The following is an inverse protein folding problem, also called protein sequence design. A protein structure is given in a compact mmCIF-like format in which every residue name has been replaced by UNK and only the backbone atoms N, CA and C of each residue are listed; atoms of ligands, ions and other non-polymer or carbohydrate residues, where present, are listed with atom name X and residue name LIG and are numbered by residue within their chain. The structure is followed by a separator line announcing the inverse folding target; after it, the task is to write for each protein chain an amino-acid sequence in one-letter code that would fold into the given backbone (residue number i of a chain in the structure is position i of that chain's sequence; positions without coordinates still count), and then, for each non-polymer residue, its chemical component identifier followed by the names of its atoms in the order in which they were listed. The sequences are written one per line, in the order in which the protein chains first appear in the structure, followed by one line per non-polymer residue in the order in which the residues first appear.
data_IF_252904534159
#
_entry.id   IF_252904534159
#
_cell.length_a   1.000
_cell.length_b   1.000
_cell.length_c   1.000
_cell.angle_alpha   90.00
_cell.angle_beta   90.00
_cell.angle_gamma   90.00
#
_symmetry.space_group_name_H-M   'P 1'
#
loop_
_entity.id
_entity.type
_entity.pdbx_description
1 polymer ?
#
# COMPACT_ATOMS: atom_id res chain seq x y z
N UNK A 1 10.15 -31.36 -1.77
CA UNK A 1 8.97 -31.69 -2.43
C UNK A 1 8.15 -30.18 -2.46
N UNK A 2 8.82 -28.97 -2.16
CA UNK A 2 7.88 -27.44 -2.60
C UNK A 2 8.24 -26.97 -4.05
N UNK A 3 9.56 -27.28 -4.69
CA UNK A 3 9.94 -26.64 -5.72
C UNK A 3 9.45 -27.67 -6.82
N UNK A 4 8.98 -28.37 -6.90
CA UNK A 4 8.23 -28.58 -8.34
C UNK A 4 6.61 -28.43 -8.20
N UNK A 5 6.24 -27.98 -7.36
CA UNK A 5 5.10 -27.31 -7.43
C UNK A 5 4.87 -25.71 -8.11
N UNK A 6 5.89 -25.09 -7.86
CA UNK A 6 6.42 -23.41 -8.17
C UNK A 6 6.75 -23.76 -9.69
N UNK A 7 7.42 -24.74 -10.34
CA UNK A 7 7.49 -24.96 -11.64
C UNK A 7 6.39 -25.05 -12.54
N UNK A 8 5.37 -26.18 -12.13
CA UNK A 8 4.47 -26.59 -12.78
C UNK A 8 3.29 -25.23 -12.87
N UNK A 9 3.48 -24.09 -11.96
CA UNK A 9 2.63 -22.77 -12.20
C UNK A 9 3.23 -21.88 -13.30
N UNK A 10 4.23 -21.87 -13.06
CA UNK A 10 5.05 -21.18 -13.86
C UNK A 10 5.00 -21.51 -15.41
N UNK A 11 4.97 -22.99 -15.66
CA UNK A 11 4.65 -23.33 -17.24
C UNK A 11 3.22 -23.33 -17.81
N UNK A 12 2.29 -22.86 -16.42
CA UNK A 12 0.64 -23.13 -17.45
C UNK A 12 0.68 -21.27 -17.30
N UNK A 13 1.37 -20.64 -16.77
CA UNK A 13 1.46 -19.20 -17.20
C UNK A 13 2.02 -18.80 -18.48
N UNK A 14 2.32 -19.79 -18.88
CA UNK A 14 2.94 -19.40 -20.51
C UNK A 14 2.48 -20.04 -21.56
N UNK A 15 1.18 -21.00 -20.90
CA UNK A 15 -0.23 -20.93 -22.27
C UNK A 15 -1.03 -20.07 -21.93
N UNK A 16 -1.60 -19.21 -21.45
CA UNK A 16 -2.73 -18.51 -20.80
C UNK A 16 -1.96 -17.56 -22.22
N UNK A 17 -3.41 -17.01 -22.75
CA UNK A 17 -3.36 -15.83 -23.86
C UNK A 17 -2.44 -14.45 -23.10
N UNK A 18 -2.37 -13.64 -23.76
CA UNK A 18 -1.90 -12.46 -23.54
C UNK A 18 -2.71 -11.41 -22.61
N UNK A 19 -4.05 -12.04 -23.03
CA UNK A 19 -5.19 -11.29 -22.45
C UNK A 19 -5.36 -11.45 -20.68
N UNK A 20 -5.56 -13.50 -21.03
CA UNK A 20 -5.32 -13.20 -19.22
C UNK A 20 -4.30 -13.33 -18.41
N UNK A 21 -2.78 -13.75 -19.31
CA UNK A 21 -1.73 -13.15 -18.35
C UNK A 21 -1.70 -11.92 -17.93
N UNK A 22 -2.55 -10.24 -18.37
CA UNK A 22 -2.35 -9.30 -17.82
C UNK A 22 -3.84 -9.38 -16.96
N UNK A 23 -4.87 -10.18 -16.74
CA UNK A 23 -5.43 -9.92 -16.04
C UNK A 23 -5.06 -10.90 -14.47
N UNK A 24 -3.95 -11.75 -14.58
CA UNK A 24 -3.50 -12.25 -13.22
C UNK A 24 -3.31 -11.53 -12.01
N UNK A 25 -2.64 -10.74 -12.54
CA UNK A 25 -2.43 -9.01 -11.10
C UNK A 25 -3.89 -8.87 -10.77
N UNK A 26 -4.88 -8.70 -11.49
CA UNK A 26 -5.72 -7.87 -10.75
C UNK A 26 -6.85 -9.42 -10.55
N UNK A 27 -6.80 -10.59 -10.86
CA UNK A 27 -7.11 -11.98 -10.01
C UNK A 27 -6.16 -12.65 -8.39
N UNK A 28 -5.34 -12.19 -8.54
CA UNK A 28 -4.20 -12.15 -7.59
C UNK A 28 -4.17 -11.65 -6.35
N UNK A 29 -4.50 -10.12 -6.99
CA UNK A 29 -4.55 -9.04 -5.88
C UNK A 29 -5.58 -8.18 -5.23
N UNK A 30 -7.00 -9.00 -6.38
CA UNK A 30 -8.53 -9.01 -5.77
C UNK A 30 -9.03 -8.42 -6.93
N UNK A 31 -10.30 -9.26 -6.86
CA UNK A 31 -12.00 -8.85 -7.72
C UNK A 31 -11.29 -8.47 -9.10
N UNK A 32 -10.84 -9.33 -9.70
CA UNK A 32 -10.68 -8.87 -11.50
C UNK A 32 -10.78 -7.71 -12.06
N UNK A 33 -11.39 -7.56 -13.03
CA UNK A 33 -10.83 -6.22 -13.66
C UNK A 33 -11.45 -5.09 -12.74
N UNK A 34 -11.48 -4.14 -12.39
CA UNK A 34 -11.39 -2.90 -11.51
C UNK A 34 -12.67 -2.02 -11.70
N UNK A 35 -14.00 -3.19 -11.96
CA UNK A 35 -15.39 -2.68 -11.97
C UNK A 35 -15.61 -3.49 -10.91
N UNK A 36 -16.95 -2.85 -10.23
CA UNK A 36 -17.64 -3.04 -9.01
C UNK A 36 -17.43 -2.48 -7.90
N UNK A 37 -16.59 -1.37 -7.42
CA UNK A 37 -16.44 -0.10 -6.12
C UNK A 37 -17.67 0.05 -6.13
N UNK A 38 -18.74 -0.10 -5.42
CA UNK A 38 -19.61 0.77 -5.24
C UNK A 38 -19.12 2.60 -4.69
N UNK A 39 -19.63 2.93 -5.43
CA UNK A 39 -19.28 4.50 -4.92
C UNK A 39 -19.41 4.91 -3.31
N UNK A 40 -18.55 5.44 -2.73
CA UNK A 40 -18.78 5.64 -1.55
C UNK A 40 -19.57 6.96 -1.16
N UNK A 41 -20.14 6.53 -0.39
CA UNK A 41 -21.33 7.55 -0.11
C UNK A 41 -20.98 8.56 1.28
N UNK A 42 -20.01 8.87 1.61
CA UNK A 42 -19.55 9.83 2.74
C UNK A 42 -19.23 11.13 2.16
N UNK A 43 -18.50 12.04 3.18
CA UNK A 43 -18.77 13.26 2.67
C UNK A 43 -17.36 13.45 2.07
N UNK A 44 -16.98 13.75 0.76
CA UNK A 44 -15.44 13.84 -0.23
C UNK A 44 -14.64 14.40 0.52
N UNK A 45 -13.54 13.56 0.77
CA UNK A 45 -12.29 13.88 1.32
C UNK A 45 -11.21 14.63 0.17
N UNK A 46 -11.00 16.03 -0.05
CA UNK A 46 -10.20 16.55 -0.78
C UNK A 46 -8.78 16.29 -0.54
N UNK A 47 -7.95 16.54 -1.20
CA UNK A 47 -8.35 16.66 -2.74
C UNK A 47 -8.54 15.66 -3.90
N UNK A 48 -9.32 15.75 -4.99
CA UNK A 48 -10.59 15.11 -5.86
C UNK A 48 -9.97 14.74 -6.81
N UNK A 49 -9.99 13.61 -7.08
CA UNK A 49 -9.56 13.10 -8.87
C UNK A 49 -10.30 13.80 -9.68
N UNK A 50 -10.00 14.16 -11.07
CA UNK A 50 -8.48 13.85 -11.54
C UNK A 50 -7.50 14.44 -10.70
N UNK A 51 -6.32 13.83 -10.59
CA UNK A 51 -4.98 14.70 -9.41
C UNK A 51 -4.44 15.72 -10.69
N UNK A 52 -4.04 16.81 -10.35
CA UNK A 52 -2.77 17.51 -10.97
C UNK A 52 -1.41 16.55 -10.06
N UNK A 53 -0.55 17.32 -10.64
CA UNK A 53 0.98 17.28 -9.46
C UNK A 53 0.67 17.79 -8.41
N UNK A 54 -0.02 18.53 -8.16
CA UNK A 54 0.18 19.70 -7.06
C UNK A 54 -1.06 19.21 -6.23
N UNK A 55 -2.20 18.80 -6.38
CA UNK A 55 -3.21 17.74 -6.01
C UNK A 55 -2.75 16.48 -5.37
N UNK A 56 -2.01 16.09 -6.46
CA UNK A 56 -1.48 14.49 -6.17
C UNK A 56 -0.29 14.21 -4.81
N UNK A 57 0.44 15.65 -4.78
CA UNK A 57 1.49 15.54 -3.91
C UNK A 57 0.91 15.85 -2.26
N UNK A 58 -0.08 17.03 -2.35
CA UNK A 58 -1.01 17.24 -1.45
C UNK A 58 -1.45 15.66 -0.42
N UNK A 59 -1.71 15.03 -1.63
CA UNK A 59 -2.58 12.79 -1.40
C UNK A 59 -1.47 12.77 -0.48
N UNK A 60 -0.37 12.61 -1.35
CA UNK A 60 1.22 11.96 -0.45
C UNK A 60 1.36 12.53 0.56
N UNK A 61 1.63 14.17 0.97
CA UNK A 61 1.87 14.51 1.91
C UNK A 61 1.13 13.97 3.28
N UNK A 62 -0.28 14.60 2.79
CA UNK A 62 -1.67 14.16 3.66
C UNK A 62 -1.64 12.45 4.17
N UNK A 63 -1.33 11.58 3.35
CA UNK A 63 -0.76 10.03 3.74
C UNK A 63 0.50 10.12 4.71
N UNK A 64 1.28 10.69 4.60
CA UNK A 64 2.60 10.62 4.94
C UNK A 64 2.27 11.34 6.41
N UNK A 65 1.82 12.08 6.76
CA UNK A 65 1.51 12.84 8.20
C UNK A 65 0.61 11.83 8.82
N UNK A 66 -0.71 11.43 8.20
CA UNK A 66 -1.66 10.07 8.86
C UNK A 66 -0.65 8.99 9.24
N UNK A 67 0.18 8.09 8.35
CA UNK A 67 0.87 7.16 8.68
C UNK A 67 2.43 7.39 9.88
N UNK A 68 2.67 8.62 9.85
CA UNK A 68 3.76 9.30 10.85
C UNK A 68 2.71 9.20 12.35
N UNK A 69 1.32 9.45 12.29
CA UNK A 69 0.57 9.52 13.54
C UNK A 69 0.59 7.86 14.32
N UNK A 70 1.00 6.81 13.82
CA UNK A 70 1.26 5.62 14.23
C UNK A 70 -0.71 5.30 14.90
N UNK A 71 -1.46 5.80 14.18
CA UNK A 71 -3.11 5.56 14.99
C UNK A 71 -3.69 4.95 13.49
N UNK A 72 -4.04 3.57 13.80
CA UNK A 72 -4.12 2.73 12.75
C UNK A 72 -6.10 3.27 12.65
N UNK A 73 -6.69 3.45 13.36
CA UNK A 73 -8.26 3.75 13.30
C UNK A 73 -8.19 4.96 12.31
N UNK A 74 -7.24 6.38 12.35
CA UNK A 74 -6.85 7.45 11.97
C UNK A 74 -6.65 7.30 10.37
N UNK A 75 -5.92 6.30 10.17
CA UNK A 75 -5.39 5.90 8.80
C UNK A 75 -6.23 5.42 7.93
N UNK A 76 -6.78 4.29 8.59
CA UNK A 76 -8.26 3.71 8.18
C UNK A 76 -9.11 4.18 6.77
N UNK A 77 -9.15 5.77 8.26
CA UNK A 77 -10.03 6.86 8.00
C UNK A 77 -9.81 7.32 5.88
N UNK A 78 -8.89 6.97 5.73
CA UNK A 78 -8.59 7.86 4.34
C UNK A 78 -8.79 6.51 3.00
N UNK A 79 -9.45 5.37 3.70
CA UNK A 79 -9.73 4.31 2.35
C UNK A 79 -11.20 3.92 2.40
N UNK A 80 -11.57 3.28 1.65
CA UNK A 80 -13.31 2.88 1.17
C UNK A 80 -13.35 1.78 2.46
N UNK A 81 -14.90 1.49 2.61
CA UNK A 81 -15.13 0.72 3.72
C UNK A 81 -14.68 -0.53 3.13
N UNK A 82 -14.81 -1.15 1.92
CA UNK A 82 -14.17 -2.21 0.74
C UNK A 82 -13.05 -2.27 0.03
N UNK A 83 -12.01 -1.54 0.89
CA UNK A 83 -10.46 -0.99 0.00
C UNK A 83 -10.11 -2.46 -0.03
N UNK A 84 -9.23 -2.58 -0.97
CA UNK A 84 -8.50 -3.96 -0.92
C UNK A 84 -6.81 -3.13 -1.28
N UNK A 85 -6.00 -3.99 -0.11
CA UNK A 85 -4.86 -4.10 0.19
C UNK A 85 -3.95 -5.47 -0.14
N UNK A 86 -2.99 -5.12 -1.09
CA UNK A 86 -1.69 -6.14 -0.94
C UNK A 86 -0.71 -5.13 0.07
N UNK A 87 -0.17 -5.47 1.39
CA UNK A 87 0.65 -5.38 1.38
C UNK A 87 1.57 -6.63 1.47
N UNK A 88 3.20 -6.23 0.83
CA UNK A 88 3.73 -7.14 0.38
C UNK A 88 3.16 -8.28 0.03
N UNK A 89 3.66 -9.73 0.53
CA UNK A 89 2.75 -10.78 0.68
C UNK A 89 1.04 -11.01 0.91
N UNK A 90 0.79 -10.27 2.01
CA UNK A 90 -0.64 -10.34 2.74
C UNK A 90 -1.41 -9.69 1.89
N UNK A 91 -2.41 -10.05 1.29
CA UNK A 91 -3.69 -9.50 0.56
C UNK A 91 -5.31 -9.56 1.86
N UNK A 92 -6.13 -8.89 1.87
CA UNK A 92 -6.82 -8.64 2.61
C UNK A 92 -7.80 -7.48 2.22
N UNK A 93 -9.18 -6.92 2.63
CA UNK A 93 -10.44 -6.46 1.95
C UNK A 93 -10.96 -5.59 3.49
N UNK A 94 -11.25 -4.25 3.46
CA UNK A 94 -12.00 -3.50 4.06
C UNK A 94 -10.87 -3.24 5.43
N UNK A 95 -11.68 -1.67 5.77
CA UNK A 95 -11.06 -0.95 6.82
C UNK A 95 -11.22 -1.64 7.73
N UNK A 96 -11.96 -2.69 8.28
CA UNK A 96 -11.41 -3.26 9.62
C UNK A 96 -10.17 -4.32 10.08
N UNK A 97 -9.90 -4.80 8.70
CA UNK A 97 -9.08 -5.57 8.06
C UNK A 97 -7.32 -4.64 8.09
N UNK A 98 -7.83 -3.61 7.24
CA UNK A 98 -6.66 -2.32 7.41
C UNK A 98 -6.17 -1.73 8.89
N UNK A 99 -7.13 -2.05 9.68
CA UNK A 99 -6.94 -1.36 10.59
C UNK A 99 -6.24 -2.41 11.93
N UNK A 100 -6.73 -3.84 11.80
CA UNK A 100 -5.45 -4.91 12.64
C UNK A 100 -4.55 -5.44 12.10
N UNK A 101 -4.27 -4.71 10.84
CA UNK A 101 -2.96 -5.06 10.00
C UNK A 101 -2.58 -3.91 10.63
N UNK A 102 -2.61 -2.74 10.71
CA UNK A 102 -1.70 -1.48 11.12
C UNK A 102 -1.50 -1.58 12.53
N UNK A 103 -2.36 -2.00 13.54
CA UNK A 103 -1.89 -2.25 14.98
C UNK A 103 -0.82 -3.41 14.98
N UNK A 104 -1.26 -4.54 14.36
CA UNK A 104 0.19 -5.80 14.23
C UNK A 104 1.71 -5.05 14.24
N UNK A 105 1.47 -4.05 12.78
CA UNK A 105 3.07 -3.24 12.24
C UNK A 105 3.22 -2.59 13.17
N UNK A 106 2.78 -1.67 14.20
CA UNK A 106 3.71 -0.90 14.56
C UNK A 106 3.30 -1.63 15.77
N UNK A 107 2.88 -2.54 16.70
CA UNK A 107 3.81 -3.31 17.83
C UNK A 107 4.81 -4.02 17.21
N UNK A 108 5.41 -4.40 15.76
CA UNK A 108 6.35 -5.08 15.79
C UNK A 108 7.51 -3.91 15.46
N UNK A 109 6.94 -2.11 14.36
CA UNK A 109 7.75 -1.43 14.00
C UNK A 109 7.96 -0.11 14.86
N UNK A 110 8.38 -0.34 16.53
CA UNK A 110 8.73 1.07 16.70
C UNK A 110 9.61 1.85 16.29
N UNK A 111 9.56 2.81 16.88
CA UNK A 111 10.33 4.17 16.56
C UNK A 111 10.32 4.68 14.72
N UNK A 112 9.16 4.16 14.55
CA UNK A 112 8.68 4.50 13.18
C UNK A 112 8.55 6.12 12.47
N UNK A 113 9.21 6.11 11.28
CA UNK A 113 9.32 7.60 11.06
C UNK A 113 9.17 7.20 9.47
N UNK A 114 8.20 7.93 8.72
CA UNK A 114 8.30 7.38 7.18
C UNK A 114 8.36 8.94 5.99
N UNK A 115 8.84 9.00 5.49
CA UNK A 115 9.04 9.97 3.74
C UNK A 115 8.39 9.24 2.93
N UNK A 116 7.42 9.78 1.97
CA UNK A 116 6.47 10.13 1.27
C UNK A 116 7.12 10.57 0.16
N UNK A 117 7.59 10.22 -1.30
CA UNK A 117 7.72 10.97 -2.62
C UNK A 117 7.04 10.63 -3.97
N UNK A 118 5.89 11.82 -4.25
CA UNK A 118 5.41 11.59 -5.34
C UNK A 118 6.14 11.13 -6.80
N UNK A 119 5.80 9.64 -7.25
CA UNK A 119 6.23 9.24 -8.80
C UNK A 119 5.93 10.07 -9.57
N UNK A 120 4.42 9.43 -9.99
CA UNK A 120 4.09 10.60 -10.79
C UNK A 120 2.03 9.99 -10.56
N UNK A 121 1.40 10.42 -11.63
CA UNK A 121 -0.15 10.34 -11.45
C UNK A 121 -0.43 10.80 -12.60
N UNK A 122 -2.05 9.52 -12.92
CA UNK A 122 -2.53 9.68 -13.77
C UNK A 122 -4.33 9.43 -13.53
N UNK A 123 -5.24 10.41 -13.30
CA UNK A 123 -6.33 10.13 -13.36
C UNK A 123 -6.77 10.16 -11.47
N UNK A 124 -6.92 8.87 -11.28
CA UNK A 124 -7.30 8.17 -9.79
C UNK A 124 -6.61 7.51 -9.35
N UNK A 125 -5.36 7.65 -10.23
CA UNK A 125 -4.12 7.04 -9.62
C UNK A 125 -3.09 8.20 -9.47
N UNK A 126 -2.39 7.53 -7.93
CA UNK A 126 -0.85 8.02 -7.35
C UNK A 126 -0.05 6.73 -7.63
N UNK A 127 1.27 6.72 -7.98
CA UNK A 127 2.10 6.01 -8.20
C UNK A 127 3.16 6.76 -6.90
N UNK A 128 3.69 5.96 -5.80
CA UNK A 128 4.58 6.90 -4.65
C UNK A 128 5.37 6.04 -4.19
N UNK A 129 6.94 6.62 -4.25
CA UNK A 129 7.97 5.86 -3.36
C UNK A 129 7.58 6.28 -2.16
N UNK A 130 8.73 5.74 -1.55
CA UNK A 130 8.55 5.76 0.25
C UNK A 130 9.95 5.05 0.94
N UNK A 131 10.34 5.83 1.88
CA UNK A 131 11.30 5.37 3.06
C UNK A 131 10.88 5.39 4.08
N UNK A 132 11.00 4.52 4.90
CA UNK A 132 10.68 4.15 6.82
C UNK A 132 11.83 3.80 7.30
N UNK A 133 12.51 4.54 8.56
CA UNK A 133 13.43 4.25 9.97
C UNK A 133 12.00 3.56 10.76
N UNK A 134 12.70 2.03 11.29
CA UNK A 134 12.09 1.57 12.48
C UNK A 134 12.91 0.65 13.34
N UNK A 135 12.72 0.05 14.68
CA UNK A 135 13.04 -0.73 15.24
C UNK A 135 12.14 -1.60 15.53
N UNK A 136 12.97 -3.21 15.10
CA UNK A 136 11.93 -4.43 15.42
C UNK A 136 12.18 -4.37 17.07
N UNK A 137 10.94 -4.95 17.33
CA UNK A 137 11.01 -5.19 18.95
C UNK A 137 11.13 -6.30 19.14
N UNK A 138 11.70 -7.38 18.80
CA UNK A 138 11.66 -9.00 19.12
C UNK A 138 13.22 -8.74 19.05
N UNK A 139 14.44 -7.81 18.77
CA UNK A 139 15.65 -7.83 18.90
C UNK A 139 16.68 -6.52 18.94
N UNK A 140 15.75 -5.30 18.87
CA UNK A 140 15.86 -4.18 18.50
C UNK A 140 17.02 -3.29 17.40
N UNK A 141 16.62 -4.63 16.33
CA UNK A 141 17.40 -4.32 14.68
C UNK A 141 16.97 -3.33 14.47
N UNK A 142 17.21 -2.66 14.20
CA UNK A 142 17.12 -0.91 13.03
C UNK A 142 17.01 -1.66 11.33
N UNK A 143 16.24 -1.13 11.04
CA UNK A 143 15.90 -1.35 9.70
C UNK A 143 15.65 -0.03 9.23
N UNK A 144 15.89 0.04 7.35
CA UNK A 144 15.09 1.07 6.74
C UNK A 144 14.69 0.12 5.46
N UNK A 145 12.96 0.43 5.99
CA UNK A 145 12.52 -0.08 4.14
C UNK A 145 12.71 0.70 3.54
N UNK A 146 12.72 0.22 2.06
CA UNK A 146 12.21 1.05 0.63
C UNK A 146 11.34 0.60 0.04
N UNK A 147 10.72 1.50 -0.68
CA UNK A 147 9.26 0.88 -1.49
C UNK A 147 8.90 1.62 -1.75
N UNK A 148 7.78 1.19 -2.87
CA UNK A 148 6.58 1.52 -3.37
C UNK A 148 4.84 1.43 -3.13
N UNK A 149 4.61 2.03 -3.52
CA UNK A 149 2.94 2.04 -3.28
C UNK A 149 2.03 2.67 -4.74
N UNK A 150 1.54 2.02 -5.01
CA UNK A 150 0.26 2.35 -5.98
C UNK A 150 -0.96 1.91 -5.36
N UNK A 151 -1.28 3.61 -5.60
CA UNK A 151 -3.26 4.06 -5.02
C UNK A 151 -3.63 4.41 -6.27
N UNK A 152 -4.95 3.71 -5.95
CA UNK A 152 -6.51 4.10 -6.75
C UNK A 152 -7.49 4.44 -5.94
N UNK A 153 -8.10 5.77 -5.87
CA UNK A 153 -9.32 6.36 -5.66
C UNK A 153 -10.30 6.70 -5.94
N UNK A 154 -11.62 6.70 -5.18
CA UNK A 154 -12.69 6.91 -5.97
C UNK A 154 -13.22 8.15 -5.88
N UNK A 155 -14.23 8.49 -6.38
CA UNK A 155 -14.80 10.32 -6.61
C UNK A 155 -14.63 10.85 -5.32
N UNK A 156 -15.09 10.58 -4.57
CA UNK A 156 -14.95 11.09 -3.24
C UNK A 156 -13.70 11.07 -2.53
N UNK A 157 -12.54 11.09 -3.27
CA UNK A 157 -11.14 10.99 -3.07
C UNK A 157 -10.93 9.98 -1.83
N UNK A 158 -11.93 8.91 -1.27
CA UNK A 158 -11.05 7.98 -0.43
C UNK A 158 -9.68 6.41 -1.31
N UNK A 159 -9.06 6.13 -0.70
CA UNK A 159 -8.54 4.91 -1.32
C UNK A 159 -9.20 3.49 -1.55
N UNK A 160 -9.53 3.32 -2.80
CA UNK A 160 -10.27 2.27 -3.01
C UNK A 160 -9.16 0.41 -3.33
N UNK A 161 -7.93 1.20 -3.64
CA UNK A 161 -7.18 0.16 -4.08
C UNK A 161 -5.68 0.69 -3.76
N UNK A 162 -4.93 -0.11 -2.72
CA UNK A 162 -3.63 0.03 -2.16
C UNK A 162 -2.78 -1.45 -2.61
N UNK A 163 -1.81 -1.20 -3.15
CA UNK A 163 -0.58 -2.10 -3.70
C UNK A 163 0.28 -1.76 -2.86
N UNK A 164 1.26 -1.85 -1.66
CA UNK A 164 2.55 -1.80 -1.39
C UNK A 164 3.47 -3.21 -1.92
N UNK A 165 4.91 -2.75 -1.99
CA UNK A 165 6.22 -3.48 -2.16
C UNK A 165 7.15 -2.94 -1.54
N UNK A 166 7.71 -3.09 -0.66
CA UNK A 166 8.82 -2.69 0.26
C UNK A 166 9.67 -3.70 0.53
N UNK A 167 11.27 -3.24 1.18
CA UNK A 167 12.06 -4.59 1.21
C UNK A 167 13.21 -3.72 2.29
N UNK A 168 13.15 -4.26 3.39
CA UNK A 168 13.97 -4.52 4.84
C UNK A 168 15.29 -4.27 4.76
N UNK A 169 15.90 -3.01 4.65
CA UNK A 169 17.52 -3.31 4.58
C UNK A 169 18.00 -3.56 6.18
N UNK A 170 18.43 -3.64 6.71
CA UNK A 170 19.14 -3.77 8.63
C UNK A 170 20.11 -2.50 8.17
N UNK A 171 20.12 -1.82 9.66
CA UNK A 171 20.91 -0.78 9.35
C UNK A 171 21.39 -0.65 10.70
N UNK A 172 22.76 0.56 10.98
CA UNK A 172 22.83 0.67 12.44
C UNK A 172 22.11 1.75 12.67
N UNK A 173 22.31 1.91 14.09
CA UNK A 173 21.80 3.11 15.05
C UNK A 173 22.36 4.53 14.53
N UNK A 174 23.56 4.53 14.13
CA UNK A 174 24.16 5.87 13.80
C UNK A 174 23.98 5.64 12.62
N UNK A 175 23.30 5.23 11.58
CA UNK A 175 23.13 5.55 10.28
C UNK A 175 22.02 5.69 9.81
N UNK A 176 21.10 6.27 11.10
CA UNK A 176 19.36 6.76 11.03
C UNK A 176 19.37 7.88 10.28
N UNK A 177 19.06 8.04 8.98
CA UNK A 177 18.73 9.41 8.70
C UNK A 177 17.21 10.73 9.08
N UNK A 178 16.11 9.67 9.78
CA UNK A 178 14.94 10.20 10.37
C UNK A 178 14.76 10.08 11.90
N UNK A 179 15.49 11.59 12.56
CA UNK A 179 15.68 11.35 13.65
C UNK A 179 14.58 12.65 14.27
#
# INVERSE_FOLDING_TARGET
MASQGRIKVLEALNTLSKSKRSTLYTTETAKGPLAGFVAHAAEPRGPLPPFTAATALQKVKAAENAWNSRDAAKVALAYTPDTVWRNRDEIFVGRDAVVSFLESKWTHETNYKLVKHLWCHNDDRIAVRFTYEYQRVSDGQWFRCHGNELWQFDAQGYMQHRDMSGNDVPIDDADRVFR
#
